data_IF_325821412751
#
_entry.id   IF_325821412751
#
_cell.length_a   1.000
_cell.length_b   1.000
_cell.length_c   1.000
_cell.angle_alpha   90.00
_cell.angle_beta   90.00
_cell.angle_gamma   90.00
#
_symmetry.space_group_name_H-M   'P 1'
#
loop_
_entity.id
_entity.type
_entity.pdbx_description
1 polymer ?
#
# COMPACT_ATOMS: atom_id res chain seq x y z
N UNK A 1 -4.28 -19.95 -19.57
CA UNK A 1 -3.63 -19.50 -18.84
C UNK A 1 -4.38 -18.36 -17.82
N UNK A 2 -4.47 -18.42 -17.15
CA UNK A 2 -6.10 -18.15 -15.83
C UNK A 2 -4.68 -17.14 -15.36
N UNK A 3 -4.98 -15.83 -15.52
CA UNK A 3 -4.15 -14.56 -14.70
C UNK A 3 -4.65 -15.01 -13.25
N UNK A 4 -3.27 -15.23 -12.69
CA UNK A 4 -3.71 -15.06 -11.29
C UNK A 4 -3.79 -13.88 -10.50
N UNK A 5 -4.79 -13.55 -9.87
CA UNK A 5 -5.11 -12.57 -9.12
C UNK A 5 -4.50 -12.45 -7.72
N UNK A 6 -3.25 -11.69 -7.65
CA UNK A 6 -2.44 -11.86 -6.53
C UNK A 6 -3.38 -10.93 -5.60
N UNK A 7 -4.42 -11.41 -5.30
CA UNK A 7 -5.89 -11.23 -4.11
C UNK A 7 -6.01 -12.32 -2.88
N UNK A 8 -5.83 -11.46 -2.12
CA UNK A 8 -5.87 -12.09 -0.37
C UNK A 8 -7.66 -12.01 -0.35
N UNK A 9 -8.30 -13.12 -0.14
CA UNK A 9 -9.66 -13.55 -0.01
C UNK A 9 -9.65 -13.75 1.14
N UNK A 10 -11.08 -13.21 2.05
CA UNK A 10 -11.41 -13.14 3.34
C UNK A 10 -12.47 -13.75 3.61
N UNK A 11 -12.74 -15.34 4.13
CA UNK A 11 -13.96 -16.21 4.35
C UNK A 11 -14.76 -15.79 5.69
N UNK A 12 -15.57 -15.28 5.78
CA UNK A 12 -16.45 -15.21 7.50
C UNK A 12 -17.64 -16.04 7.24
N UNK A 13 -17.47 -16.80 8.63
CA UNK A 13 -18.53 -17.47 8.60
C UNK A 13 -19.10 -17.77 10.21
N UNK A 14 -20.25 -17.54 9.62
CA UNK A 14 -21.53 -17.05 11.15
C UNK A 14 -21.51 -18.51 11.46
N UNK A 15 -21.36 -18.65 13.15
CA UNK A 15 -21.41 -19.87 14.07
C UNK A 15 -22.85 -19.79 14.90
N UNK A 16 -23.05 -21.17 15.03
CA UNK A 16 -24.60 -20.67 15.79
C UNK A 16 -24.68 -20.48 17.14
N UNK A 17 -23.19 -20.51 17.44
CA UNK A 17 -23.27 -19.22 19.01
C UNK A 17 -23.18 -17.77 18.84
N UNK A 18 -23.55 -17.51 17.60
CA UNK A 18 -23.33 -15.91 17.08
C UNK A 18 -21.80 -15.28 17.09
N UNK A 19 -20.67 -16.23 16.90
CA UNK A 19 -19.80 -15.93 16.83
C UNK A 19 -19.50 -16.27 15.32
N UNK A 20 -17.92 -15.52 14.87
CA UNK A 20 -17.77 -15.73 13.56
C UNK A 20 -16.76 -16.28 13.25
N UNK A 21 -16.15 -17.29 12.59
CA UNK A 21 -14.91 -17.98 11.90
C UNK A 21 -14.33 -17.20 10.80
N UNK A 22 -13.30 -16.95 10.86
CA UNK A 22 -12.40 -16.01 9.80
C UNK A 22 -11.10 -16.73 9.16
N UNK A 23 -11.59 -17.32 7.59
CA UNK A 23 -10.73 -18.27 7.18
C UNK A 23 -9.94 -16.87 6.24
N UNK A 24 -8.76 -17.53 5.77
CA UNK A 24 -7.78 -16.74 4.74
C UNK A 24 -7.24 -17.45 3.96
N UNK A 25 -6.94 -17.22 2.63
CA UNK A 25 -6.88 -17.82 1.64
C UNK A 25 -5.97 -16.68 0.81
N UNK A 26 -4.26 -17.13 0.85
CA UNK A 26 -3.47 -16.84 -0.47
C UNK A 26 -3.18 -17.49 -1.17
N UNK A 27 -2.70 -16.83 -2.46
CA UNK A 27 -2.01 -17.45 -3.59
C UNK A 27 -1.46 -18.67 -3.38
N UNK A 28 -1.38 -19.86 -2.88
CA UNK A 28 -0.16 -20.88 -2.54
C UNK A 28 0.34 -21.27 -3.77
N UNK A 29 2.26 -20.35 -4.00
CA UNK A 29 3.02 -20.30 -4.79
C UNK A 29 3.80 -18.59 -4.80
N UNK A 30 3.37 -17.65 -4.03
CA UNK A 30 3.84 -16.71 -4.10
C UNK A 30 4.89 -16.24 -2.43
N UNK A 31 5.57 -15.76 -2.96
CA UNK A 31 6.16 -15.29 -1.55
C UNK A 31 5.34 -14.92 -0.27
N UNK A 32 4.46 -14.09 -0.58
CA UNK A 32 3.29 -14.05 0.56
C UNK A 32 2.36 -15.50 1.05
N UNK A 33 2.87 -16.46 0.29
CA UNK A 33 2.09 -17.27 1.76
C UNK A 33 3.08 -18.10 2.68
N UNK A 34 4.05 -17.36 2.83
CA UNK A 34 4.87 -17.31 3.96
C UNK A 34 4.84 -16.75 4.84
N UNK A 35 3.98 -15.65 4.90
CA UNK A 35 3.75 -14.43 6.04
C UNK A 35 1.74 -14.89 5.92
N UNK A 36 1.49 -15.91 7.35
CA UNK A 36 0.17 -16.28 7.43
C UNK A 36 -0.46 -14.52 8.49
N UNK A 37 -2.04 -14.31 7.73
CA UNK A 37 -2.48 -13.34 8.04
C UNK A 37 -2.74 -13.58 9.77
N UNK A 38 -2.53 -12.14 10.20
CA UNK A 38 -3.16 -12.32 11.69
C UNK A 38 -4.34 -13.29 12.44
N UNK A 39 -5.23 -13.33 11.74
CA UNK A 39 -6.64 -14.01 11.74
C UNK A 39 -7.27 -15.27 10.97
N UNK A 40 -6.09 -15.87 11.00
CA UNK A 40 -6.53 -17.08 10.11
C UNK A 40 -7.06 -18.45 10.71
N UNK A 41 -8.20 -19.27 10.36
CA UNK A 41 -9.55 -20.00 10.99
C UNK A 41 -9.50 -19.71 12.56
N UNK A 42 -9.68 -18.39 13.20
CA UNK A 42 -10.00 -18.26 14.38
C UNK A 42 -11.39 -17.74 14.35
N UNK A 43 -11.73 -17.81 15.59
CA UNK A 43 -13.45 -17.53 15.80
C UNK A 43 -13.53 -16.16 16.68
N UNK A 44 -14.36 -14.55 16.37
CA UNK A 44 -13.93 -13.66 17.05
C UNK A 44 -16.05 -13.04 16.93
N UNK A 45 -15.60 -12.48 18.00
CA UNK A 45 -16.95 -11.69 18.52
C UNK A 45 -17.58 -10.83 17.21
N UNK A 46 -18.59 -10.78 17.13
CA UNK A 46 -19.66 -9.30 15.48
C UNK A 46 -18.56 -8.30 16.28
N UNK A 47 -18.15 -7.63 17.61
CA UNK A 47 -17.90 -6.15 17.82
C UNK A 47 -16.41 -6.27 16.94
N UNK A 48 -15.62 -7.37 17.43
CA UNK A 48 -14.38 -7.28 16.88
C UNK A 48 -13.57 -7.89 15.58
N UNK A 49 -15.06 -8.28 15.17
CA UNK A 49 -15.06 -9.07 13.55
C UNK A 49 -14.32 -7.74 12.17
N UNK A 50 -15.01 -6.69 12.38
CA UNK A 50 -14.50 -5.55 11.30
C UNK A 50 -13.31 -5.08 11.54
N UNK A 51 -12.58 -4.70 12.88
CA UNK A 51 -11.64 -3.96 13.02
C UNK A 51 -10.31 -4.97 12.53
N UNK A 52 -10.41 -6.52 12.99
CA UNK A 52 -9.44 -7.48 12.93
C UNK A 52 -9.53 -7.83 11.44
N UNK A 53 -10.65 -8.17 10.75
CA UNK A 53 -10.49 -8.26 8.98
C UNK A 53 -9.38 -7.10 8.54
N UNK A 54 -10.12 -5.80 9.12
CA UNK A 54 -9.60 -4.70 8.30
C UNK A 54 -8.12 -4.58 8.60
N UNK A 55 -7.24 -4.89 10.07
CA UNK A 55 -6.36 -4.93 10.25
C UNK A 55 -5.37 -5.85 9.83
N UNK A 56 -5.76 -7.06 9.12
CA UNK A 56 -5.58 -8.20 8.69
C UNK A 56 -5.05 -7.98 7.11
N UNK A 57 -5.89 -7.02 6.74
CA UNK A 57 -5.74 -6.75 5.48
C UNK A 57 -4.77 -5.98 4.92
N UNK A 58 -4.99 -4.52 5.93
CA UNK A 58 -3.97 -3.60 5.88
C UNK A 58 -2.42 -3.88 5.96
N UNK A 59 -2.18 -5.02 7.12
CA UNK A 59 -0.81 -6.05 7.56
C UNK A 59 -0.27 -6.67 6.37
N UNK A 60 -1.79 -7.00 5.59
CA UNK A 60 -1.03 -8.19 4.61
C UNK A 60 -0.95 -6.89 3.18
N UNK A 61 -1.40 -6.08 2.93
CA UNK A 61 -0.89 -4.73 1.91
C UNK A 61 0.64 -4.27 2.38
N UNK A 62 0.41 -4.00 3.38
CA UNK A 62 1.78 -3.32 3.78
C UNK A 62 3.04 -4.24 3.91
N UNK A 63 3.17 -5.67 4.16
CA UNK A 63 3.90 -7.03 3.90
C UNK A 63 3.82 -7.02 2.59
N UNK A 64 3.08 -7.02 1.60
CA UNK A 64 2.94 -7.23 0.25
C UNK A 64 4.09 -5.91 -0.72
N UNK A 65 4.06 -4.84 -0.16
CA UNK A 65 4.77 -3.48 -0.47
C UNK A 65 6.38 -3.56 0.17
N UNK A 66 6.77 -4.47 0.91
CA UNK A 66 7.94 -4.78 1.66
C UNK A 66 8.61 -5.92 0.88
N UNK A 67 8.14 -6.63 0.06
CA UNK A 67 8.27 -8.15 -0.23
C UNK A 67 8.35 -8.24 -1.82
N UNK A 68 8.01 -7.13 -2.57
CA UNK A 68 8.52 -6.78 -4.18
C UNK A 68 10.07 -6.43 -3.83
N UNK A 69 10.76 -7.21 -4.76
CA UNK A 69 12.11 -7.13 -4.86
C UNK A 69 12.32 -6.10 -5.02
N UNK A 70 11.23 -5.03 -5.91
CA UNK A 70 11.26 -3.76 -6.64
C UNK A 70 10.53 -2.51 -5.94
N UNK A 71 10.11 -2.86 -4.92
CA UNK A 71 10.07 -1.18 -3.81
C UNK A 71 11.07 -0.72 -2.91
N UNK A 72 11.54 0.13 -3.38
CA UNK A 72 12.75 0.66 -2.75
C UNK A 72 12.05 1.35 -1.41
N UNK A 73 12.75 1.03 -0.56
CA UNK A 73 12.46 1.23 0.77
C UNK A 73 11.37 2.55 1.32
N UNK A 74 11.32 3.29 1.94
CA UNK A 74 10.55 4.66 2.33
C UNK A 74 10.90 5.73 1.90
N UNK A 75 12.35 5.69 2.92
CA UNK A 75 13.00 6.47 2.57
C UNK A 75 13.60 6.87 1.05
N UNK A 76 14.29 5.77 0.37
CA UNK A 76 14.71 6.32 -0.73
C UNK A 76 13.38 6.40 -1.86
N UNK A 77 12.19 6.22 -1.81
CA UNK A 77 11.16 6.68 -2.39
C UNK A 77 11.04 7.86 -1.91
N UNK A 78 10.73 8.55 -0.88
CA UNK A 78 11.00 9.60 -0.55
C UNK A 78 11.77 10.87 -1.23
N UNK A 79 13.27 9.68 -1.11
CA UNK A 79 14.63 10.83 -1.88
C UNK A 79 14.16 10.98 -3.33
N UNK A 80 13.56 9.67 -4.04
CA UNK A 80 13.40 9.92 -5.59
C UNK A 80 12.01 11.29 -5.89
N UNK A 81 10.88 11.03 -5.26
CA UNK A 81 10.09 11.88 -5.03
C UNK A 81 10.20 13.54 -5.10
N UNK A 82 10.82 13.49 -4.12
CA UNK A 82 11.32 14.95 -3.79
C UNK A 82 12.49 15.25 -4.49
N UNK A 83 13.56 14.55 -5.17
CA UNK A 83 14.64 14.83 -6.53
C UNK A 83 13.24 15.09 -7.51
N UNK A 84 12.20 14.20 -7.79
CA UNK A 84 11.56 14.69 -9.29
C UNK A 84 10.59 15.98 -9.34
N UNK A 85 9.95 16.27 -7.70
CA UNK A 85 9.48 17.63 -7.59
C UNK A 85 10.11 18.91 -7.53
N UNK A 86 11.62 18.86 -7.13
CA UNK A 86 12.47 19.76 -7.41
C UNK A 86 12.81 20.01 -8.85
N UNK A 87 12.43 18.73 -9.56
CA UNK A 87 13.41 18.76 -10.84
C UNK A 87 12.08 19.12 -11.87
N UNK A 88 10.82 18.70 -11.32
CA UNK A 88 10.03 19.47 -12.06
C UNK A 88 9.58 21.24 -11.82
N UNK A 89 9.58 21.53 -10.46
CA UNK A 89 9.89 22.92 -9.80
C UNK A 89 10.81 23.92 -11.07
N UNK A 90 12.41 23.30 -10.82
CA UNK A 90 12.85 23.76 -11.95
C UNK A 90 12.66 24.10 -13.38
N UNK A 91 12.17 23.37 -13.78
CA UNK A 91 11.79 22.61 -15.15
C UNK A 91 10.65 23.75 -15.73
N UNK A 92 9.87 23.77 -14.62
CA UNK A 92 8.83 25.11 -14.67
C UNK A 92 9.05 26.47 -14.62
N UNK A 93 10.30 26.54 -13.31
CA UNK A 93 10.83 28.21 -13.04
C UNK A 93 11.93 28.28 -14.17
N UNK A 94 12.34 27.53 -15.71
CA UNK A 94 13.50 28.06 -16.59
C UNK A 94 13.06 29.35 -17.35
N UNK A 95 12.11 29.99 -16.50
CA UNK A 95 11.68 31.47 -17.03
C UNK A 95 13.02 32.13 -16.49
N UNK A 96 14.06 32.98 -17.84
CA UNK A 96 15.22 33.30 -16.90
C UNK A 96 14.97 34.53 -15.99
N UNK A 97 15.52 34.53 -15.04
CA UNK A 97 15.64 35.57 -14.35
C UNK A 97 15.54 36.87 -14.88
N UNK A 98 16.86 36.85 -15.88
CA UNK A 98 16.56 38.02 -16.37
C UNK A 98 15.30 38.69 -17.23
N UNK A 99 14.35 37.57 -17.54
CA UNK A 99 12.80 38.24 -17.95
C UNK A 99 12.07 38.73 -17.13
N UNK A 100 12.33 38.26 -15.52
CA UNK A 100 11.30 39.40 -14.70
C UNK A 100 12.13 40.00 -14.24
N UNK A 101 13.53 40.71 -14.43
CA UNK A 101 14.12 41.35 -14.00
C UNK A 101 14.21 42.82 -14.76
N UNK A 102 14.08 42.44 -16.24
CA UNK A 102 13.81 43.24 -17.34
C UNK A 102 12.47 44.16 -16.98
N UNK A 103 11.40 43.52 -16.43
CA UNK A 103 10.17 44.39 -15.79
C UNK A 103 10.41 45.19 -15.40
N UNK A 104 11.67 45.53 -13.97
CA UNK A 104 11.53 46.30 -13.32
C UNK A 104 12.65 47.61 -13.63
N UNK A 105 13.09 47.68 -15.18
CA UNK A 105 14.14 48.27 -15.56
C UNK A 105 14.08 49.80 -16.85
N UNK A 106 12.22 49.71 -16.83
CA UNK A 106 11.82 50.58 -17.01
C UNK A 106 12.07 51.98 -16.01
N UNK A 107 12.08 53.20 -16.63
CA UNK A 107 12.79 54.48 -16.20
C UNK A 107 11.44 55.37 -15.11
#
# INVERSE_FOLDING_TARGET
MIVAWEAQMVFVHGLRSGLFRIITRGNSGSKWSLLPPLVDGIVVSRRTLGPLVMETMLNSCRRRQSCGDSAPPAHVNRKLLIGDTVGRYRSRHSEPADFYSALFQQP
#
